data_IF_993297521831
#
_entry.id   IF_993297521831
#
_cell.length_a   1.000
_cell.length_b   1.000
_cell.length_c   1.000
_cell.angle_alpha   90.00
_cell.angle_beta   90.00
_cell.angle_gamma   90.00
#
_symmetry.space_group_name_H-M   'P 1'
#
loop_
_entity.id
_entity.type
_entity.pdbx_description
1 polymer ?
#
# COMPACT_ATOMS: atom_id res chain seq x y z
N UNK A 1 3.61 5.48 8.80
CA UNK A 1 4.73 5.63 9.80
C UNK A 1 5.29 6.42 8.55
N UNK A 2 6.11 7.91 9.35
CA UNK A 2 7.11 8.56 8.66
C UNK A 2 8.56 8.33 9.77
N UNK A 3 9.64 7.89 9.31
CA UNK A 3 10.45 8.02 9.83
C UNK A 3 10.25 7.22 11.74
N UNK A 4 9.67 6.24 11.46
CA UNK A 4 9.03 5.15 12.48
C UNK A 4 7.91 5.96 13.48
N UNK A 5 7.43 6.92 13.34
CA UNK A 5 6.55 7.80 13.84
C UNK A 5 5.42 7.52 13.03
N UNK A 6 4.06 7.21 13.93
CA UNK A 6 2.60 7.41 13.41
C UNK A 6 2.40 9.05 13.06
N UNK A 7 1.91 9.36 11.67
CA UNK A 7 1.77 10.51 11.33
C UNK A 7 0.05 10.75 11.33
N UNK A 8 -0.54 9.91 11.03
CA UNK A 8 -1.82 9.94 11.31
C UNK A 8 -2.95 8.92 11.78
N UNK A 9 -3.82 8.46 12.82
CA UNK A 9 -4.73 7.43 13.11
C UNK A 9 -6.53 7.82 12.40
N UNK A 10 -6.94 7.10 11.53
CA UNK A 10 -8.03 7.12 11.48
C UNK A 10 -8.85 5.77 12.49
N UNK A 11 -9.57 5.86 13.71
CA UNK A 11 -10.19 4.69 13.71
C UNK A 11 -11.43 4.92 13.58
N UNK A 12 -12.09 3.41 12.58
CA UNK A 12 -13.40 3.35 12.75
C UNK A 12 -13.95 2.51 14.23
N UNK A 13 -15.55 2.92 14.12
CA UNK A 13 -15.93 1.90 14.79
C UNK A 13 -16.31 0.69 14.28
N UNK A 14 -15.76 0.00 15.13
CA UNK A 14 -15.69 -1.92 14.88
C UNK A 14 -16.97 -2.50 15.34
N UNK A 15 -18.49 -2.47 14.93
CA UNK A 15 -19.41 -2.97 15.68
C UNK A 15 -19.35 -4.60 16.05
N UNK A 16 -18.49 -5.27 14.64
CA UNK A 16 -18.68 -6.65 14.60
C UNK A 16 -17.25 -7.38 14.21
N UNK A 17 -16.52 -8.83 14.89
CA UNK A 17 -15.62 -9.64 14.82
C UNK A 17 -15.82 -10.79 14.54
N UNK A 18 -15.06 -11.66 13.51
CA UNK A 18 -15.31 -13.32 13.41
C UNK A 18 -14.64 -13.98 13.75
N UNK A 19 -14.98 -14.90 14.50
CA UNK A 19 -14.67 -16.01 15.27
C UNK A 19 -14.12 -17.77 14.51
N UNK A 20 -12.96 -17.90 15.09
CA UNK A 20 -13.11 -19.44 14.66
C UNK A 20 -13.88 -20.32 15.86
N UNK A 21 -14.57 -20.90 15.38
CA UNK A 21 -15.14 -22.17 16.67
C UNK A 21 -14.63 -23.56 16.39
N UNK A 22 -14.87 -24.06 17.90
CA UNK A 22 -13.49 -25.38 18.10
C UNK A 22 -14.14 -26.40 17.11
N UNK A 23 -15.00 -26.27 17.15
CA UNK A 23 -15.84 -27.70 16.09
C UNK A 23 -15.60 -27.05 14.34
N UNK A 24 -15.20 -26.24 14.32
CA UNK A 24 -14.80 -25.49 12.31
C UNK A 24 -15.76 -24.95 11.88
N UNK A 25 -15.70 -23.71 11.70
CA UNK A 25 -16.49 -22.59 10.79
C UNK A 25 -16.36 -21.33 11.86
N UNK A 26 -16.92 -20.34 11.31
CA UNK A 26 -16.79 -19.38 12.18
C UNK A 26 -18.35 -18.60 12.22
N UNK A 27 -18.27 -17.56 13.02
CA UNK A 27 -19.14 -17.13 13.98
C UNK A 27 -19.15 -15.35 13.63
N UNK A 28 -20.17 -14.81 13.84
CA UNK A 28 -19.68 -13.59 13.86
C UNK A 28 -20.20 -13.02 14.96
N UNK A 29 -19.48 -12.04 15.98
CA UNK A 29 -19.88 -11.75 17.86
C UNK A 29 -20.26 -9.92 17.13
N UNK A 30 -20.98 -9.31 18.34
CA UNK A 30 -21.06 -8.16 18.50
C UNK A 30 -19.84 -8.09 19.18
N UNK A 31 -19.01 -6.55 19.06
CA UNK A 31 -17.95 -5.84 19.62
C UNK A 31 -18.44 -5.24 20.94
N UNK A 32 -17.83 -5.34 21.92
CA UNK A 32 -18.45 -4.31 23.62
C UNK A 32 -17.80 -3.20 22.85
N UNK A 33 -19.24 -2.49 23.34
CA UNK A 33 -19.08 -0.94 22.96
C UNK A 33 -17.81 0.09 22.82
N UNK A 34 -17.39 -0.32 24.67
CA UNK A 34 -16.09 0.38 24.75
C UNK A 34 -14.78 0.01 23.77
N UNK A 35 -15.14 -1.18 23.15
CA UNK A 35 -13.86 -1.43 22.43
C UNK A 35 -13.95 -1.12 20.54
N UNK A 36 -15.13 -0.42 20.39
CA UNK A 36 -15.52 -0.65 18.88
C UNK A 36 -14.61 0.59 18.45
N UNK A 37 -14.40 1.81 19.04
CA UNK A 37 -13.46 2.71 18.47
C UNK A 37 -12.39 2.66 19.45
N UNK A 38 -11.60 1.92 19.97
CA UNK A 38 -9.99 1.74 20.78
C UNK A 38 -9.52 1.06 18.70
N UNK A 39 -8.52 1.58 18.77
CA UNK A 39 -7.64 1.00 18.17
C UNK A 39 -7.39 -0.37 17.99
N UNK A 40 -7.33 -1.03 16.17
CA UNK A 40 -6.75 -2.53 16.41
C UNK A 40 -5.32 -3.14 17.16
N UNK A 41 -4.30 -1.79 16.57
CA UNK A 41 -3.30 -2.41 17.43
C UNK A 41 -2.96 -0.67 17.92
N UNK A 42 -1.93 -1.21 18.75
CA UNK A 42 -1.30 -0.09 19.44
C UNK A 42 -0.53 0.50 18.38
N UNK A 43 0.44 1.63 18.77
CA UNK A 43 1.61 2.10 18.02
C UNK A 43 2.95 1.37 18.14
N UNK A 44 3.44 0.57 19.35
CA UNK A 44 4.83 -0.35 19.34
C UNK A 44 3.98 -1.38 18.45
N UNK A 45 2.75 -1.93 18.02
CA UNK A 45 2.81 -3.02 17.25
C UNK A 45 2.66 -2.30 15.75
N UNK A 46 2.03 -1.02 15.55
CA UNK A 46 2.61 -0.58 14.51
C UNK A 46 3.74 -0.41 13.60
N UNK A 47 5.06 -0.50 14.57
CA UNK A 47 6.09 0.24 13.93
C UNK A 47 6.93 -1.17 13.37
N UNK A 48 6.50 -2.48 14.19
CA UNK A 48 7.35 -4.14 13.95
C UNK A 48 6.50 -4.23 12.56
N UNK A 49 5.25 -4.42 12.77
CA UNK A 49 4.83 -4.76 10.94
C UNK A 49 4.72 -4.23 9.73
N UNK A 50 5.42 -2.19 10.22
CA UNK A 50 5.75 -2.16 8.78
C UNK A 50 6.74 -2.43 8.55
N UNK A 51 8.01 -2.42 9.57
CA UNK A 51 9.17 -2.83 9.20
C UNK A 51 8.85 -4.49 8.66
N UNK A 52 8.28 -5.10 8.89
CA UNK A 52 8.44 -6.57 8.19
C UNK A 52 7.37 -6.41 6.78
N UNK A 53 6.48 -5.54 6.68
CA UNK A 53 5.77 -5.24 5.29
C UNK A 53 7.42 -4.57 4.68
N UNK A 54 7.88 -3.72 4.99
CA UNK A 54 8.72 -3.39 3.98
C UNK A 54 10.14 -3.85 3.81
N UNK A 55 10.30 -5.38 4.62
CA UNK A 55 11.55 -6.50 4.47
C UNK A 55 10.73 -7.39 3.27
N UNK A 56 9.15 -7.47 3.00
CA UNK A 56 8.76 -7.91 2.30
C UNK A 56 8.62 -7.30 0.97
N UNK A 57 8.38 -5.76 0.72
CA UNK A 57 8.57 -5.22 -0.49
C UNK A 57 10.01 -5.26 -0.90
N UNK A 58 11.02 -5.07 0.43
CA UNK A 58 12.51 -5.14 -0.29
C UNK A 58 12.83 -6.46 -1.11
N UNK A 59 12.04 -7.91 -0.45
CA UNK A 59 12.68 -9.13 -0.78
C UNK A 59 12.05 -9.44 -1.82
N UNK A 60 10.93 -8.57 -2.39
CA UNK A 60 10.14 -8.84 -3.64
C UNK A 60 10.39 -8.37 -5.05
N UNK A 61 11.20 -6.94 -4.24
CA UNK A 61 11.29 -5.53 -5.44
C UNK A 61 10.04 -4.62 -5.66
N UNK A 62 9.21 -4.77 -5.43
CA UNK A 62 8.18 -4.09 -5.87
C UNK A 62 6.98 -4.35 -4.53
N UNK A 63 6.53 -2.74 -4.70
CA UNK A 63 4.93 -2.85 -3.73
C UNK A 63 4.17 -4.06 -3.59
N UNK A 64 3.79 -4.26 -2.27
CA UNK A 64 3.31 -5.45 -2.13
C UNK A 64 1.84 -5.10 -0.99
N UNK A 65 1.02 -5.81 -1.33
CA UNK A 65 -0.69 -5.78 -0.42
C UNK A 65 -0.19 -7.54 0.04
N UNK A 66 -0.65 -7.37 1.18
CA UNK A 66 0.04 -8.55 2.59
C UNK A 66 -1.24 -8.53 3.69
N UNK A 67 -1.73 -9.44 3.91
CA UNK A 67 -2.37 -9.95 4.56
C UNK A 67 -1.90 -10.80 5.61
N UNK A 68 -2.09 -10.18 6.82
CA UNK A 68 -1.19 -10.99 8.49
C UNK A 68 -2.46 -10.81 9.12
N UNK A 69 -1.94 -11.36 10.31
CA UNK A 69 -2.28 -11.97 11.28
C UNK A 69 -0.87 -11.46 12.80
N UNK A 70 -1.97 -10.73 14.13
CA UNK A 70 -1.44 -10.91 15.42
C UNK A 70 -2.02 -11.99 16.28
N UNK A 71 -0.81 -12.64 16.68
CA UNK A 71 -1.13 -13.99 17.92
C UNK A 71 0.05 -13.65 18.79
N UNK A 72 -0.52 -13.88 20.04
CA UNK A 72 0.24 -13.40 20.77
C UNK A 72 1.51 -12.28 20.93
N UNK A 73 1.14 -11.15 20.49
CA UNK A 73 2.27 -10.30 19.96
C UNK A 73 2.86 -10.07 18.88
N UNK A 74 3.00 -11.70 18.25
CA UNK A 74 3.53 -11.92 17.16
C UNK A 74 2.92 -11.94 15.77
N UNK A 75 3.24 -11.35 14.57
CA UNK A 75 2.76 -11.28 13.84
C UNK A 75 3.27 -12.62 12.46
N UNK A 76 2.29 -12.86 11.96
CA UNK A 76 2.54 -14.44 10.59
C UNK A 76 1.79 -13.40 9.52
N UNK A 77 2.33 -13.96 8.51
CA UNK A 77 1.75 -13.35 7.30
C UNK A 77 1.17 -14.20 6.65
N UNK A 78 -0.27 -13.75 5.85
CA UNK A 78 -0.90 -15.41 5.27
C UNK A 78 -0.90 -14.84 3.59
N UNK A 79 -1.14 -14.21 3.50
CA UNK A 79 -0.54 -13.82 1.94
C UNK A 79 0.15 -12.43 1.71
N UNK A 80 0.96 -12.42 0.79
CA UNK A 80 1.30 -11.51 0.13
C UNK A 80 1.36 -11.27 -1.47
N UNK A 81 1.29 -10.42 -2.20
CA UNK A 81 0.61 -10.19 -3.92
C UNK A 81 1.30 -8.66 -4.41
N UNK A 82 1.76 -8.74 -5.41
CA UNK A 82 2.14 -7.38 -6.02
C UNK A 82 1.15 -6.48 -5.93
N UNK A 83 0.94 -5.33 -5.99
CA UNK A 83 0.42 -4.36 -6.06
C UNK A 83 0.04 -3.75 -7.87
N UNK A 84 -0.65 -3.63 -8.75
CA UNK A 84 -1.11 -3.87 -9.95
C UNK A 84 -1.65 -2.27 -10.67
N UNK A 85 -2.19 -1.76 -9.34
CA UNK A 85 -2.70 -0.58 -9.66
C UNK A 85 -2.16 0.93 -9.78
N UNK A 86 -0.51 1.01 -9.41
CA UNK A 86 0.33 1.76 -9.03
C UNK A 86 0.76 2.66 -10.44
N UNK A 87 0.55 3.51 -10.72
CA UNK A 87 1.25 4.26 -11.84
C UNK A 87 2.86 3.82 -12.08
N UNK A 88 3.50 4.45 -12.93
CA UNK A 88 4.47 3.92 -12.94
C UNK A 88 5.90 5.16 -12.96
N UNK A 89 7.17 5.08 -12.27
CA UNK A 89 7.31 6.20 -11.79
C UNK A 89 8.69 6.18 -13.14
N UNK A 90 8.92 7.11 -13.50
CA UNK A 90 9.85 7.31 -14.65
C UNK A 90 11.56 7.09 -13.76
N UNK A 91 12.18 6.53 -14.93
CA UNK A 91 13.60 5.78 -14.11
C UNK A 91 14.45 7.35 -14.03
N UNK A 92 15.03 7.50 -12.94
CA UNK A 92 16.21 8.81 -13.02
C UNK A 92 17.34 8.12 -13.08
N UNK A 93 19.02 8.98 -13.15
CA UNK A 93 20.09 9.09 -13.14
C UNK A 93 20.59 8.87 -11.63
N UNK A 94 19.56 9.77 -10.59
CA UNK A 94 20.01 10.33 -9.15
C UNK A 94 18.75 9.72 -8.58
N UNK A 95 19.07 10.31 -7.35
CA UNK A 95 17.81 9.67 -5.75
C UNK A 95 17.24 11.24 -5.59
N UNK A 96 17.28 12.12 -5.74
CA UNK A 96 16.67 13.91 -5.78
C UNK A 96 14.69 13.74 -5.86
N UNK A 97 14.57 14.59 -5.22
CA UNK A 97 12.80 15.04 -5.37
C UNK A 97 12.51 15.19 -6.89
N UNK A 98 12.00 14.57 -7.59
CA UNK A 98 11.21 14.87 -8.71
C UNK A 98 9.96 15.38 -9.28
N UNK A 99 9.93 16.32 -9.76
CA UNK A 99 8.42 17.14 -9.79
C UNK A 99 7.82 16.95 -11.33
N UNK A 100 7.25 15.70 -11.83
CA UNK A 100 6.85 15.87 -12.99
C UNK A 100 5.38 16.44 -13.76
N UNK A 101 5.55 16.63 -14.99
CA UNK A 101 4.16 17.59 -15.43
C UNK A 101 3.64 16.68 -16.51
N UNK A 102 2.46 16.55 -16.30
CA UNK A 102 1.86 15.29 -18.09
C UNK A 102 1.67 15.91 -18.96
N UNK A 103 2.40 15.95 -19.97
CA UNK A 103 2.92 16.62 -21.14
C UNK A 103 1.08 16.03 -22.23
N UNK A 104 0.72 15.09 -21.68
CA UNK A 104 -0.96 14.59 -22.43
C UNK A 104 -2.20 14.82 -21.89
N UNK A 105 -2.03 15.35 -20.36
CA UNK A 105 -2.72 17.00 -20.21
C UNK A 105 -2.90 17.84 -21.23
N UNK A 106 -1.76 18.71 -21.21
CA UNK A 106 -1.50 19.65 -21.77
C UNK A 106 -1.86 20.31 -23.38
N UNK A 107 -1.94 18.45 -23.86
CA UNK A 107 -2.25 18.30 -25.09
C UNK A 107 -3.78 17.80 -25.14
N UNK A 108 -4.25 17.60 -24.24
CA UNK A 108 -5.49 17.34 -24.28
C UNK A 108 -6.11 15.33 -25.03
N UNK A 109 -4.73 15.34 -24.83
CA UNK A 109 -4.64 13.70 -25.04
C UNK A 109 -3.71 12.44 -23.77
N UNK A 110 -4.87 12.30 -23.07
CA UNK A 110 -4.13 11.26 -22.04
C UNK A 110 -4.48 9.99 -22.33
N UNK A 111 -4.53 9.36 -23.26
CA UNK A 111 -4.61 7.82 -23.36
C UNK A 111 -3.50 6.97 -24.06
N UNK A 112 -2.87 6.12 -23.43
CA UNK A 112 -1.60 5.74 -23.36
C UNK A 112 -1.46 5.42 -25.07
N UNK A 113 0.51 5.99 -25.05
CA UNK A 113 0.86 5.83 -26.87
C UNK A 113 1.18 4.63 -26.91
N UNK A 114 1.32 4.10 -27.70
CA UNK A 114 2.14 3.02 -28.24
C UNK A 114 3.57 3.25 -28.61
N UNK A 115 4.41 2.01 -28.41
CA UNK A 115 5.57 2.00 -28.31
C UNK A 115 6.47 3.04 -29.65
N UNK A 116 5.45 2.01 -30.77
CA UNK A 116 6.06 3.36 -32.33
C UNK A 116 6.00 4.41 -32.07
N UNK A 117 4.34 5.05 -31.64
CA UNK A 117 3.94 6.74 -31.63
C UNK A 117 4.68 7.09 -30.68
N UNK A 118 5.29 6.44 -29.02
CA UNK A 118 5.60 7.20 -28.41
C UNK A 118 7.36 7.73 -28.83
N UNK A 119 8.31 6.62 -29.88
CA UNK A 119 9.23 6.78 -30.11
C UNK A 119 9.52 8.07 -31.32
N UNK A 120 8.41 8.00 -32.22
CA UNK A 120 8.35 8.89 -33.17
C UNK A 120 8.03 10.55 -32.67
N UNK A 121 6.98 10.65 -31.30
CA UNK A 121 6.87 11.67 -30.51
C UNK A 121 8.46 11.84 -30.14
N UNK A 122 8.96 11.10 -29.62
CA UNK A 122 10.14 12.06 -28.64
C UNK A 122 11.39 12.24 -30.14
N UNK A 123 11.58 12.20 -31.29
CA UNK A 123 12.28 12.33 -32.34
C UNK A 123 11.48 13.59 -32.82
N UNK A 124 10.61 14.09 -32.94
CA UNK A 124 9.77 15.11 -33.56
C UNK A 124 9.71 16.22 -32.33
N UNK A 125 8.77 15.81 -30.94
CA UNK A 125 8.83 16.78 -30.13
C UNK A 125 10.43 17.70 -29.81
N UNK A 126 10.18 18.83 -30.48
CA UNK A 126 11.38 19.35 -30.12
C UNK A 126 11.65 19.36 -28.57
N UNK A 127 12.41 18.62 -27.98
CA UNK A 127 12.91 18.67 -27.05
C UNK A 127 14.20 19.96 -27.25
N UNK A 128 14.55 20.61 -26.31
CA UNK A 128 15.20 21.70 -26.11
C UNK A 128 16.79 20.72 -25.97
#
# INVERSE_FOLDING_TARGET
LRHGEVVAKAIAAKQRAVHALPTGGTQEVAIDSRRQEQPALTDAQVVPLVQLGRRIEAHFGRPQDIEWCLVNDGFQIVQSRPITTLFPVPETGDQENHVYVSVGHQQMMTDPMKPLGLSMWQLTAMVP
#
